data_IF_420179752052
#
_entry.id   IF_420179752052
#
_cell.length_a   1.000
_cell.length_b   1.000
_cell.length_c   1.000
_cell.angle_alpha   90.00
_cell.angle_beta   90.00
_cell.angle_gamma   90.00
#
_symmetry.space_group_name_H-M   'P 1'
#
loop_
_entity.id
_entity.type
_entity.pdbx_description
1 polymer ?
#
# COMPACT_ATOMS: atom_id res chain seq x y z
N UNK A 1 20.60 -47.80 27.58
CA UNK A 1 20.94 -46.77 26.50
C UNK A 1 19.15 -45.82 27.01
N UNK A 2 18.90 -44.73 28.08
CA UNK A 2 20.29 -43.65 27.90
C UNK A 2 19.59 -42.26 28.73
N UNK A 3 19.90 -41.94 29.77
CA UNK A 3 19.09 -40.92 30.55
C UNK A 3 19.37 -39.58 29.43
N UNK A 4 17.89 -38.91 28.75
CA UNK A 4 17.70 -37.75 28.07
C UNK A 4 18.23 -35.94 29.36
N UNK A 5 19.50 -36.03 29.00
CA UNK A 5 19.55 -33.97 29.43
C UNK A 5 19.26 -33.43 28.71
N UNK A 6 18.08 -32.63 29.64
CA UNK A 6 17.49 -31.35 29.45
C UNK A 6 18.27 -30.14 29.70
N UNK A 7 19.44 -29.56 28.36
CA UNK A 7 19.78 -28.39 28.42
C UNK A 7 19.17 -27.19 28.20
N UNK A 8 19.53 -26.13 28.74
CA UNK A 8 19.17 -24.38 27.91
C UNK A 8 20.24 -23.92 27.20
N UNK A 9 19.72 -22.73 26.52
CA UNK A 9 20.10 -22.36 25.18
C UNK A 9 21.52 -21.54 25.71
N UNK A 10 22.38 -21.82 26.77
CA UNK A 10 23.76 -21.65 27.88
C UNK A 10 24.61 -22.64 27.84
N UNK A 11 24.15 -24.03 27.73
CA UNK A 11 24.75 -25.01 28.07
C UNK A 11 25.00 -24.87 29.46
N UNK A 12 24.27 -25.16 30.47
CA UNK A 12 24.37 -24.67 32.10
C UNK A 12 23.74 -26.44 32.24
N UNK A 13 23.96 -27.33 33.29
CA UNK A 13 23.49 -28.46 33.96
C UNK A 13 22.76 -27.73 35.31
N UNK A 14 21.44 -27.77 35.18
CA UNK A 14 21.24 -27.78 36.51
C UNK A 14 20.61 -28.94 37.90
N UNK A 15 20.88 -29.18 38.51
CA UNK A 15 20.68 -30.32 39.37
C UNK A 15 18.99 -29.41 40.11
N UNK A 16 18.04 -30.26 39.62
CA UNK A 16 16.84 -30.30 40.65
C UNK A 16 16.89 -31.52 41.79
N UNK A 17 17.62 -30.48 42.99
CA UNK A 17 17.55 -31.13 44.17
C UNK A 17 16.86 -32.20 44.56
N UNK A 18 16.65 -33.47 45.23
CA UNK A 18 15.88 -34.27 45.76
C UNK A 18 15.33 -33.42 47.05
N UNK A 19 14.06 -34.08 47.21
CA UNK A 19 13.26 -33.63 48.04
C UNK A 19 12.62 -34.79 48.79
N UNK A 20 13.13 -35.28 49.53
CA UNK A 20 12.88 -36.82 50.54
C UNK A 20 12.07 -35.76 51.73
N UNK A 21 11.24 -36.29 51.61
CA UNK A 21 10.30 -35.95 52.95
C UNK A 21 9.70 -37.10 53.92
N UNK A 22 10.30 -38.22 54.26
CA UNK A 22 10.16 -39.28 54.99
C UNK A 22 9.35 -38.16 56.69
N UNK A 23 8.33 -38.32 56.53
CA UNK A 23 7.53 -38.55 57.73
C UNK A 23 6.24 -39.30 57.68
N UNK A 24 6.68 -40.33 58.84
CA UNK A 24 5.57 -41.43 58.92
C UNK A 24 4.17 -41.25 59.89
N UNK A 25 3.16 -41.76 59.68
CA UNK A 25 1.92 -42.08 60.50
C UNK A 25 1.47 -41.69 61.52
N UNK A 26 0.00 -40.80 61.99
CA UNK A 26 -0.16 -41.20 62.32
C UNK A 26 -2.15 -41.23 62.43
N UNK A 27 -2.95 -42.27 62.42
CA UNK A 27 -4.25 -42.19 62.19
C UNK A 27 -5.02 -41.60 63.20
N UNK A 28 -5.82 -40.54 62.89
CA UNK A 28 -7.06 -40.11 63.60
C UNK A 28 -8.32 -40.00 62.80
N UNK A 29 -9.40 -41.21 62.53
CA UNK A 29 -10.55 -40.78 62.36
C UNK A 29 -10.93 -39.72 62.24
N UNK A 30 -11.66 -38.56 61.60
CA UNK A 30 -12.19 -37.47 61.20
C UNK A 30 -13.84 -37.99 60.19
N UNK A 31 -14.98 -37.55 60.89
CA UNK A 31 -16.26 -38.04 59.90
C UNK A 31 -16.66 -37.22 58.68
N UNK A 32 -16.92 -38.06 57.53
CA UNK A 32 -16.71 -37.25 56.40
C UNK A 32 -17.96 -35.82 56.70
N UNK A 33 -17.40 -34.74 56.87
CA UNK A 33 -18.57 -34.06 56.07
C UNK A 33 -18.67 -33.27 54.66
N UNK A 34 -19.27 -34.25 54.37
CA UNK A 34 -19.83 -33.48 53.14
C UNK A 34 -20.63 -31.40 53.20
N UNK A 35 -19.43 -30.84 52.59
CA UNK A 35 -19.58 -29.31 52.98
C UNK A 35 -19.31 -28.94 51.56
N UNK A 36 -19.59 -29.46 50.70
CA UNK A 36 -19.73 -28.81 48.97
C UNK A 36 -20.78 -29.26 48.17
N UNK A 37 -22.08 -29.53 49.16
CA UNK A 37 -23.17 -29.18 48.43
C UNK A 37 -23.67 -27.71 48.11
N UNK A 38 -24.07 -26.83 47.18
CA UNK A 38 -24.82 -25.59 47.03
C UNK A 38 -23.63 -24.34 46.72
N UNK A 39 -22.74 -23.97 46.41
CA UNK A 39 -22.75 -22.89 45.35
C UNK A 39 -22.21 -23.45 43.52
N UNK A 40 -22.86 -23.92 43.31
CA UNK A 40 -22.71 -23.88 41.41
C UNK A 40 -22.95 -22.40 41.47
N UNK A 41 -21.65 -21.64 40.69
CA UNK A 41 -22.34 -20.32 40.01
C UNK A 41 -23.08 -20.60 39.10
N UNK A 42 -24.07 -20.20 38.84
CA UNK A 42 -24.81 -20.27 37.58
C UNK A 42 -24.10 -19.35 36.86
N UNK A 43 -22.85 -20.00 36.00
CA UNK A 43 -22.47 -19.20 35.15
C UNK A 43 -22.85 -19.00 34.05
N UNK A 44 -23.56 -17.81 33.97
CA UNK A 44 -24.49 -17.46 32.73
C UNK A 44 -23.42 -17.56 31.67
N UNK A 45 -23.79 -17.98 30.96
CA UNK A 45 -23.51 -18.65 29.58
C UNK A 45 -22.67 -17.84 29.06
N UNK A 46 -20.98 -17.74 28.73
CA UNK A 46 -20.10 -17.31 28.73
C UNK A 46 -20.33 -16.86 27.12
N UNK A 47 -21.05 -15.54 26.67
CA UNK A 47 -21.14 -15.47 25.21
C UNK A 47 -19.83 -15.52 24.54
N UNK A 48 -20.00 -16.59 23.63
CA UNK A 48 -18.53 -16.36 22.82
C UNK A 48 -18.22 -15.24 22.12
N UNK A 49 -17.07 -14.63 23.11
CA UNK A 49 -16.73 -13.60 22.16
C UNK A 49 -16.40 -13.48 21.09
N UNK A 50 -17.32 -13.30 19.99
CA UNK A 50 -16.54 -13.19 18.74
C UNK A 50 -15.63 -12.25 18.58
N UNK A 51 -14.03 -12.24 19.02
CA UNK A 51 -13.09 -11.66 18.89
C UNK A 51 -13.12 -10.66 16.68
N UNK A 52 -13.57 -9.54 17.35
CA UNK A 52 -13.33 -8.88 15.45
C UNK A 52 -11.83 -8.67 15.83
N UNK A 53 -10.85 -9.20 14.56
CA UNK A 53 -9.60 -8.77 14.51
C UNK A 53 -8.93 -7.38 14.94
N UNK A 54 -8.59 -7.27 15.69
CA UNK A 54 -7.37 -6.51 15.91
C UNK A 54 -7.58 -5.13 14.90
N UNK A 55 -7.85 -3.77 15.03
CA UNK A 55 -7.51 -2.71 14.38
C UNK A 55 -5.88 -3.00 13.83
N UNK A 56 -5.80 -2.99 12.29
CA UNK A 56 -4.42 -2.76 12.28
C UNK A 56 -4.26 -1.21 11.92
N UNK A 57 -2.68 -1.11 12.25
CA UNK A 57 -2.12 0.19 12.17
C UNK A 57 -2.29 0.74 13.63
N UNK A 58 -2.51 2.44 13.15
CA UNK A 58 -2.67 3.15 14.68
C UNK A 58 -4.35 3.07 15.23
N UNK A 59 -4.81 2.29 16.31
CA UNK A 59 -6.19 2.53 16.34
C UNK A 59 -7.45 4.20 16.87
N UNK A 60 -7.74 4.14 16.09
CA UNK A 60 -8.74 5.30 16.13
C UNK A 60 -10.04 5.40 17.14
N UNK A 61 -10.33 4.24 16.86
CA UNK A 61 -11.44 3.56 17.53
C UNK A 61 -11.66 2.58 17.87
N UNK A 62 -11.78 2.51 19.80
CA UNK A 62 -12.57 0.66 20.37
C UNK A 62 -13.61 -0.02 19.44
N UNK A 63 -13.54 -1.21 20.04
CA UNK A 63 -14.54 -2.28 19.36
C UNK A 63 -16.21 -1.42 20.45
N UNK A 64 -16.00 -0.85 21.08
CA UNK A 64 -17.34 0.44 21.57
C UNK A 64 -17.53 1.34 20.63
N UNK A 65 -17.13 1.75 19.68
CA UNK A 65 -17.00 2.99 19.25
C UNK A 65 -16.67 4.05 19.60
N UNK A 66 -15.83 4.31 20.78
CA UNK A 66 -15.35 5.42 21.84
C UNK A 66 -13.87 5.66 21.07
N UNK A 67 -13.50 6.26 21.11
CA UNK A 67 -12.05 6.99 20.84
C UNK A 67 -10.89 6.06 21.19
N UNK A 68 -10.27 6.24 20.66
CA UNK A 68 -8.99 5.07 21.43
C UNK A 68 -7.86 6.40 21.68
N UNK A 69 -7.23 6.30 22.79
CA UNK A 69 -6.43 6.85 24.11
C UNK A 69 -5.12 6.30 24.14
N UNK A 70 -3.63 7.19 23.78
CA UNK A 70 -2.77 6.31 24.66
C UNK A 70 -2.71 6.61 25.69
N UNK A 71 -2.19 5.58 26.76
CA UNK A 71 -1.52 5.65 27.99
C UNK A 71 -0.57 5.00 28.34
N UNK A 72 -0.43 5.29 29.34
CA UNK A 72 1.57 5.10 30.25
C UNK A 72 1.26 3.71 30.93
N UNK A 73 1.94 2.78 30.79
CA UNK A 73 1.59 1.75 31.80
C UNK A 73 2.43 1.94 33.15
N UNK A 74 1.73 2.09 33.88
CA UNK A 74 2.53 2.37 35.36
C UNK A 74 2.92 1.63 36.45
N UNK A 75 2.65 0.01 36.21
CA UNK A 75 3.15 -0.79 37.12
C UNK A 75 3.45 -2.33 35.91
N UNK A 76 4.51 -3.06 36.69
CA UNK A 76 4.90 -4.31 36.25
C UNK A 76 5.94 -4.00 34.83
N UNK A 77 6.47 -5.19 34.60
CA UNK A 77 7.74 -5.18 33.73
C UNK A 77 8.18 -4.31 32.71
N UNK A 78 6.79 -4.02 32.33
CA UNK A 78 6.50 -3.08 31.11
C UNK A 78 6.23 -1.54 31.60
N UNK A 79 6.34 -0.96 33.00
CA UNK A 79 6.84 -0.01 33.23
C UNK A 79 7.03 1.35 32.25
N UNK A 80 6.57 2.33 32.04
CA UNK A 80 6.95 3.03 30.62
C UNK A 80 6.77 3.04 29.26
N UNK A 81 5.84 2.20 29.12
CA UNK A 81 5.50 1.59 27.25
C UNK A 81 3.86 2.25 27.54
N UNK A 82 4.10 2.72 26.56
CA UNK A 82 2.93 3.17 25.85
C UNK A 82 2.12 2.19 25.16
N UNK A 83 0.44 2.60 25.00
CA UNK A 83 -0.47 1.33 24.37
C UNK A 83 -1.76 1.93 24.60
N UNK A 84 -2.06 2.11 23.94
CA UNK A 84 -3.64 2.06 23.15
C UNK A 84 -4.63 1.45 23.89
N UNK A 85 -5.67 2.17 24.26
CA UNK A 85 -6.65 1.86 25.19
C UNK A 85 -7.69 2.48 25.12
N UNK A 86 -9.25 1.72 25.86
CA UNK A 86 -10.47 2.34 25.36
C UNK A 86 -10.59 4.24 26.41
N UNK A 87 -11.40 4.79 25.85
CA UNK A 87 -11.48 6.56 26.63
C UNK A 87 -13.12 5.80 27.21
N UNK A 88 -13.68 4.94 27.08
CA UNK A 88 -15.09 4.73 27.72
C UNK A 88 -14.77 4.18 29.07
N UNK A 89 -16.32 4.09 30.12
CA UNK A 89 -16.18 3.13 31.29
C UNK A 89 -15.77 1.81 31.00
N UNK A 90 -14.94 0.98 31.64
CA UNK A 90 -14.35 -0.02 31.97
C UNK A 90 -15.11 -1.04 32.73
N UNK A 91 -16.49 -0.58 33.07
CA UNK A 91 -17.33 -1.52 33.85
C UNK A 91 -17.92 -2.30 33.21
N UNK A 92 -17.36 -2.97 31.98
CA UNK A 92 -17.83 -4.57 31.82
C UNK A 92 -16.70 -5.36 31.76
N UNK A 93 -15.66 -4.69 32.68
CA UNK A 93 -14.41 -5.43 33.01
C UNK A 93 -13.57 -5.81 32.24
N UNK A 94 -13.61 -5.31 30.98
CA UNK A 94 -12.14 -5.98 29.88
C UNK A 94 -12.22 -4.82 29.12
N UNK A 95 -10.81 -4.61 28.63
CA UNK A 95 -10.29 -3.43 27.89
C UNK A 95 -10.22 -3.74 26.84
N UNK A 96 -11.51 -2.48 25.74
CA UNK A 96 -11.87 -2.63 24.79
C UNK A 96 -11.13 -2.58 23.69
N UNK A 97 -10.01 -1.98 24.03
CA UNK A 97 -8.68 -2.55 22.92
C UNK A 97 -7.56 -2.19 23.44
N UNK A 98 -6.25 -3.12 23.22
CA UNK A 98 -5.31 -3.28 23.96
C UNK A 98 -4.35 -3.63 22.50
N UNK A 99 -3.58 -2.21 22.66
CA UNK A 99 -2.85 -2.41 21.31
C UNK A 99 -1.03 -1.50 21.69
N UNK A 100 -0.50 -2.75 21.68
CA UNK A 100 1.13 -1.39 22.32
C UNK A 100 1.62 -0.40 20.69
N UNK A 101 2.56 0.38 21.67
CA UNK A 101 2.38 1.88 20.50
C UNK A 101 2.97 1.38 19.77
N UNK A 102 4.30 0.40 19.96
CA UNK A 102 5.02 -0.32 19.19
C UNK A 102 4.66 -0.93 17.67
N UNK A 103 3.97 -1.82 18.27
CA UNK A 103 3.28 -2.99 17.07
C UNK A 103 2.41 -1.91 16.34
N UNK A 104 1.07 -1.11 17.02
CA UNK A 104 0.67 -0.01 15.99
C UNK A 104 1.58 0.54 15.30
N UNK A 105 2.67 1.15 15.33
CA UNK A 105 3.39 1.63 14.75
C UNK A 105 4.23 0.94 13.81
N UNK A 106 4.78 -0.26 13.91
CA UNK A 106 5.28 -1.40 12.90
C UNK A 106 4.05 -1.90 12.25
N UNK A 107 2.90 -1.84 12.10
CA UNK A 107 1.75 -1.90 11.51
C UNK A 107 1.21 -1.31 10.39
N UNK A 108 1.31 -0.04 11.06
CA UNK A 108 1.21 1.35 10.35
C UNK A 108 2.41 1.50 9.20
N UNK A 109 3.53 1.75 9.46
CA UNK A 109 4.78 2.09 8.85
C UNK A 109 5.06 0.69 7.74
N UNK A 110 4.24 -0.35 7.98
CA UNK A 110 4.23 -1.38 7.17
C UNK A 110 3.10 -1.70 5.88
N UNK A 111 2.03 -1.19 6.71
CA UNK A 111 0.81 -0.78 5.81
C UNK A 111 1.04 0.49 4.71
N UNK A 112 2.05 1.38 5.23
CA UNK A 112 2.38 2.56 4.35
C UNK A 112 2.88 2.24 3.55
N UNK A 113 4.18 1.60 4.06
CA UNK A 113 5.37 1.23 3.00
C UNK A 113 4.61 0.03 2.02
N UNK A 114 3.39 -0.65 2.10
CA UNK A 114 2.82 -1.76 0.97
C UNK A 114 1.95 -0.02 0.00
N UNK A 115 1.28 0.28 0.20
CA UNK A 115 0.55 1.59 0.00
C UNK A 115 1.33 2.72 -0.79
N UNK A 116 2.68 2.56 -0.92
CA UNK A 116 3.66 3.28 -1.22
C UNK A 116 3.98 2.70 -2.29
N UNK A 117 4.78 1.27 -2.10
CA UNK A 117 5.08 -0.07 -3.65
C UNK A 117 3.58 0.04 -4.48
N UNK A 118 2.65 0.02 -3.80
CA UNK A 118 1.23 -0.64 -5.00
C UNK A 118 1.42 1.25 -6.15
N UNK A 119 1.65 2.33 -5.30
CA UNK A 119 1.59 3.73 -6.08
C UNK A 119 2.86 3.25 -7.25
N UNK A 120 3.86 3.06 -6.58
CA UNK A 120 5.51 3.15 -7.63
C UNK A 120 5.33 2.54 -8.36
N UNK A 121 4.25 1.03 -8.06
CA UNK A 121 3.90 -0.12 -9.53
C UNK A 121 3.23 0.80 -10.40
N UNK A 122 1.95 2.01 -9.80
CA UNK A 122 1.43 2.62 -10.64
C UNK A 122 1.67 3.58 -11.75
N UNK A 123 2.57 4.40 -10.68
CA UNK A 123 3.49 5.20 -11.88
C UNK A 123 4.53 4.80 -12.80
N UNK A 124 5.18 3.67 -12.38
CA UNK A 124 5.91 2.85 -13.59
C UNK A 124 4.96 2.47 -14.95
N UNK A 125 3.87 2.14 -14.62
CA UNK A 125 2.69 1.45 -15.69
C UNK A 125 2.71 3.14 -16.56
N UNK A 126 1.96 3.84 -15.78
CA UNK A 126 1.38 5.40 -16.64
C UNK A 126 3.00 5.59 -16.93
N UNK A 127 4.01 5.67 -16.88
CA UNK A 127 4.99 6.21 -17.47
C UNK A 127 5.39 5.30 -18.74
N UNK A 128 5.50 4.22 -18.87
CA UNK A 128 4.97 3.09 -19.90
C UNK A 128 4.46 3.80 -20.72
N UNK A 129 2.97 3.37 -20.57
CA UNK A 129 2.04 3.96 -21.36
C UNK A 129 2.32 5.39 -21.86
N UNK A 130 2.86 5.97 -21.41
CA UNK A 130 2.91 7.62 -21.55
C UNK A 130 3.81 7.40 -23.29
N UNK A 131 5.05 6.54 -22.78
CA UNK A 131 6.03 6.66 -23.34
C UNK A 131 5.49 5.87 -24.85
N UNK A 132 4.85 4.89 -24.50
CA UNK A 132 4.13 3.97 -25.90
C UNK A 132 2.98 5.54 -26.95
N UNK A 133 2.53 5.63 -25.98
CA UNK A 133 1.98 6.85 -26.54
C UNK A 133 2.49 8.01 -27.31
N UNK A 134 3.78 8.28 -26.69
CA UNK A 134 4.63 9.23 -27.31
C UNK A 134 5.40 8.96 -28.43
N UNK A 135 5.80 7.53 -28.61
CA UNK A 135 6.15 6.98 -30.00
C UNK A 135 4.93 6.65 -31.11
N UNK A 136 3.81 6.33 -30.23
CA UNK A 136 2.90 6.65 -31.44
C UNK A 136 2.56 7.56 -32.22
N UNK A 137 2.63 8.93 -31.21
CA UNK A 137 2.71 10.29 -31.92
C UNK A 137 3.67 10.76 -32.65
N UNK A 138 4.86 10.38 -32.42
CA UNK A 138 6.44 10.92 -32.79
C UNK A 138 5.85 10.20 -34.27
N UNK A 139 5.59 8.49 -34.51
CA UNK A 139 5.35 7.80 -35.77
C UNK A 139 4.18 8.87 -36.54
N UNK A 140 3.26 9.35 -36.14
CA UNK A 140 2.33 9.84 -36.97
C UNK A 140 2.79 11.17 -37.55
N UNK A 141 3.38 12.17 -36.50
CA UNK A 141 4.18 13.14 -37.11
C UNK A 141 4.94 12.90 -37.89
N UNK A 142 5.77 12.03 -37.89
CA UNK A 142 7.06 12.18 -38.97
C UNK A 142 6.09 11.48 -40.40
N UNK A 143 5.13 10.60 -40.41
CA UNK A 143 3.99 10.28 -41.31
C UNK A 143 3.77 11.49 -42.18
N UNK A 144 2.88 12.86 -41.47
CA UNK A 144 2.03 13.98 -41.77
C UNK A 144 3.20 15.08 -42.45
N UNK A 145 4.51 14.78 -41.66
CA UNK A 145 5.64 15.70 -41.90
C UNK A 145 5.66 15.13 -43.67
N UNK A 146 6.31 13.68 -43.63
CA UNK A 146 6.68 13.08 -45.37
C UNK A 146 5.03 13.33 -46.19
N UNK A 147 3.87 13.08 -45.86
CA UNK A 147 2.85 13.40 -46.65
C UNK A 147 2.90 14.83 -46.91
N UNK A 148 3.30 15.91 -46.32
CA UNK A 148 3.32 17.10 -46.75
C UNK A 148 4.27 17.75 -47.40
N UNK A 149 5.45 17.16 -47.34
CA UNK A 149 6.41 17.39 -47.89
C UNK A 149 6.42 16.68 -49.47
N UNK A 150 6.03 15.39 -49.77
CA UNK A 150 5.34 15.27 -51.08
C UNK A 150 4.46 15.86 -51.81
N UNK A 151 3.47 16.57 -50.98
CA UNK A 151 2.38 17.39 -51.49
C UNK A 151 3.16 18.76 -52.07
N UNK A 152 3.47 19.44 -51.26
CA UNK A 152 4.66 20.65 -51.72
C UNK A 152 5.60 20.01 -52.83
N UNK A 153 6.08 19.00 -53.08
CA UNK A 153 6.91 18.39 -54.27
C UNK A 153 5.60 18.88 -56.12
N UNK A 154 4.40 18.13 -55.03
CA UNK A 154 3.74 18.10 -56.28
C UNK A 154 3.13 19.42 -56.69
N UNK A 155 2.81 20.20 -56.21
CA UNK A 155 2.55 21.37 -56.52
C UNK A 155 3.12 22.53 -56.85
N UNK A 156 4.80 22.15 -56.42
CA UNK A 156 6.11 23.12 -56.72
C UNK A 156 5.89 22.09 -58.24
N UNK A 157 5.54 20.76 -58.53
CA UNK A 157 6.27 20.43 -60.07
C UNK A 157 4.67 21.13 -60.85
N UNK A 158 3.70 21.47 -60.48
CA UNK A 158 2.30 21.64 -60.97
C UNK A 158 2.63 23.24 -61.53
N UNK A 159 2.96 23.74 -60.55
CA UNK A 159 3.62 25.52 -60.51
C UNK A 159 4.83 25.52 -61.89
N UNK A 160 5.83 24.36 -61.30
CA UNK A 160 6.72 25.16 -62.56
C UNK A 160 6.19 24.79 -64.20
N UNK A 161 5.57 23.92 -63.57
CA UNK A 161 4.56 23.51 -65.29
C UNK A 161 3.96 24.46 -65.85
N UNK A 162 3.02 24.91 -65.30
CA UNK A 162 2.09 26.47 -65.19
C UNK A 162 3.06 27.32 -65.84
N UNK A 163 4.37 27.31 -65.32
CA UNK A 163 4.75 28.66 -65.39
C UNK A 163 5.93 28.48 -67.02
N UNK A 164 5.84 27.29 -67.40
CA UNK A 164 6.58 27.24 -68.53
C UNK A 164 5.62 27.04 -69.62
N UNK A 165 4.26 26.71 -69.14
CA UNK A 165 2.96 27.20 -70.56
C UNK A 165 2.64 28.01 -70.55
N UNK A 166 2.86 28.76 -69.10
CA UNK A 166 2.17 30.13 -69.52
C UNK A 166 3.28 31.48 -69.53
N UNK A 167 4.34 31.56 -68.80
CA UNK A 167 5.10 32.04 -68.72
C UNK A 167 6.30 32.37 -69.87
N UNK A 168 5.79 32.19 -71.02
CA UNK A 168 6.73 32.32 -71.73
C UNK A 168 5.79 32.52 -73.13
N UNK A 169 4.14 33.18 -72.29
CA UNK A 169 3.15 33.98 -73.69
C UNK A 169 3.64 35.19 -73.57
N UNK A 170 3.96 35.56 -74.85
CA UNK A 170 4.49 37.05 -75.15
C UNK A 170 3.75 38.07 -74.53
N UNK A 171 3.96 38.97 -73.73
CA UNK A 171 3.48 40.23 -73.06
C UNK A 171 2.54 40.78 -74.04
N UNK A 172 1.42 40.64 -74.19
CA UNK A 172 0.86 41.52 -75.02
C UNK A 172 1.22 43.07 -75.46
N UNK A 173 1.97 43.17 -75.17
CA UNK A 173 3.07 44.29 -75.05
C UNK A 173 3.45 44.57 -76.62
N UNK A 174 4.44 43.11 -76.32
CA UNK A 174 5.39 42.91 -77.47
C UNK A 174 4.73 42.65 -78.78
N UNK A 175 3.80 42.56 -78.78
CA UNK A 175 2.88 42.21 -80.22
C UNK A 175 2.23 43.70 -80.88
N UNK A 176 2.05 44.83 -80.01
CA UNK A 176 1.32 46.17 -80.91
C UNK A 176 2.18 46.87 -81.58
N UNK A 177 3.83 47.03 -81.52
CA UNK A 177 5.15 47.47 -81.56
C UNK A 177 6.18 46.67 -82.84
N UNK A 178 5.57 45.82 -83.73
CA UNK A 178 6.30 45.12 -84.08
C UNK A 178 6.31 45.01 -85.47
N UNK A 179 5.12 46.07 -86.11
CA UNK A 179 4.90 46.02 -87.59
C UNK A 179 4.10 48.14 -87.18
N UNK A 180 5.32 48.29 -88.00
CA UNK A 180 5.00 49.67 -88.54
C UNK A 180 6.06 50.54 -88.86
N UNK A 181 7.19 50.36 -89.41
CA UNK A 181 8.50 51.16 -89.95
C UNK A 181 8.24 50.87 -91.54
N UNK A 182 7.59 50.86 -91.96
CA UNK A 182 7.52 50.65 -93.53
C UNK A 182 6.87 51.85 -94.00
N UNK A 183 7.84 53.09 -94.60
CA UNK A 183 7.73 54.16 -95.20
C UNK A 183 7.40 55.59 -95.17
N UNK A 184 7.16 56.86 -95.62
CA UNK A 184 7.70 57.37 -97.06
C UNK A 184 8.36 58.89 -96.49
N UNK A 185 9.25 58.82 -97.47
CA UNK A 185 9.63 60.28 -98.01
C UNK A 185 10.62 61.21 -96.71
#
# INVERSE_FOLDING_TARGET
MGKWKRTNMFGEEFDTGSNNSNSSSSDDELPPYDYMADITPTRAASTSVTWEPEPIGIPTTSYCGKPAVLKTQIIGLLTGQKFYSCSGDIRDGDCHIYKQLSDAFLEEITLTKTKYGEIEDRLVQMLGQIDEKKKKFEEKVNFCKEHNEKFLESIQKEVNNLNQKYGALPSCKDRIFGDGVGELK
#
